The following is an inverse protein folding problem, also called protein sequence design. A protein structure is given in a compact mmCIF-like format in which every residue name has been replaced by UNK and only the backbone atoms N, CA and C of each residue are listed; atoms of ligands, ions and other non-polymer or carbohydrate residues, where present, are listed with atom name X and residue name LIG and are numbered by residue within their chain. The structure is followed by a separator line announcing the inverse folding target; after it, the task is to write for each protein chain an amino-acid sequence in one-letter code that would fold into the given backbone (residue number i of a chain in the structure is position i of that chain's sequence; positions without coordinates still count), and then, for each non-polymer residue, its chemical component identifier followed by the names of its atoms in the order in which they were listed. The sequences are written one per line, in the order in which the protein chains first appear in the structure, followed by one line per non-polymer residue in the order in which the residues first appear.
data_IF_330946252482
#
_entry.id   IF_330946252482
#
_cell.length_a   1.000
_cell.length_b   1.000
_cell.length_c   1.000
_cell.angle_alpha   90.00
_cell.angle_beta   90.00
_cell.angle_gamma   90.00
#
_symmetry.space_group_name_H-M   'P 1'
#
loop_
_entity.id
_entity.type
_entity.pdbx_description
1 polymer ?
#
# COMPACT_ATOMS: atom_id res chain seq x y z
N UNK A 1 11.69 -7.96 9.01
CA UNK A 1 13.10 -7.03 7.73
C UNK A 1 14.02 -7.05 8.11
N UNK A 2 14.77 -7.38 7.89
CA UNK A 2 16.09 -8.08 7.39
C UNK A 2 17.15 -6.69 8.32
N UNK A 3 17.30 -6.01 8.38
CA UNK A 3 18.27 -4.82 8.28
C UNK A 3 17.14 -3.41 8.79
N UNK A 4 16.83 -3.11 9.74
CA UNK A 4 16.40 -2.09 10.61
C UNK A 4 17.29 -0.86 10.16
N UNK A 5 18.92 -0.96 10.04
CA UNK A 5 19.82 0.01 10.01
C UNK A 5 19.82 0.81 8.56
N UNK A 6 18.98 0.08 7.64
CA UNK A 6 18.52 0.50 6.32
C UNK A 6 17.58 1.97 6.15
N UNK A 7 16.47 1.81 7.29
CA UNK A 7 15.65 2.83 7.50
C UNK A 7 15.96 3.93 7.69
N UNK A 8 15.59 5.29 6.93
CA UNK A 8 15.29 6.28 7.50
C UNK A 8 15.28 6.66 8.79
N UNK A 9 15.40 7.81 10.08
CA UNK A 9 15.08 8.04 11.14
C UNK A 9 13.45 8.06 11.34
N UNK A 10 12.97 8.32 10.54
CA UNK A 10 11.31 8.44 10.74
C UNK A 10 10.59 6.86 10.60
N UNK A 11 11.26 6.13 9.49
CA UNK A 11 11.22 4.74 8.86
C UNK A 11 11.51 4.06 10.11
N UNK A 12 12.61 4.59 11.39
CA UNK A 12 12.79 3.08 12.15
C UNK A 12 11.88 3.58 13.48
N UNK A 13 11.22 4.71 13.73
CA UNK A 13 10.59 5.13 14.42
C UNK A 13 9.16 4.65 13.95
N UNK A 14 8.76 4.59 12.64
CA UNK A 14 7.34 3.73 12.59
C UNK A 14 7.41 2.30 13.23
N UNK A 15 8.52 1.71 12.51
CA UNK A 15 9.00 -0.25 13.15
C UNK A 15 8.91 0.20 14.85
N UNK A 16 9.67 0.94 15.45
CA UNK A 16 10.10 0.27 16.85
C UNK A 16 8.29 0.64 17.82
N UNK A 17 7.56 1.89 17.01
CA UNK A 17 6.43 2.17 17.79
C UNK A 17 5.37 1.11 17.57
N UNK A 18 5.16 0.72 16.47
CA UNK A 18 4.34 -0.08 16.17
C UNK A 18 4.68 -1.46 16.86
N UNK A 19 5.89 -1.74 17.04
CA UNK A 19 6.34 -2.94 17.88
C UNK A 19 6.04 -3.30 19.15
N UNK A 20 6.24 -1.47 19.88
CA UNK A 20 6.04 -1.30 21.47
C UNK A 20 4.07 -1.34 21.60
N UNK A 21 3.36 -1.04 20.58
CA UNK A 21 1.54 -0.84 20.79
C UNK A 21 1.78 -2.30 20.45
N UNK A 22 2.14 -3.11 19.87
CA UNK A 22 2.00 -4.30 19.67
C UNK A 22 2.00 -5.10 21.04
N UNK A 23 3.24 -5.16 21.57
CA UNK A 23 3.96 -5.63 22.79
C UNK A 23 3.02 -5.28 24.26
N UNK A 24 2.11 -4.15 24.05
CA UNK A 24 2.05 -3.30 25.28
C UNK A 24 2.47 -2.91 25.68
N UNK A 25 4.32 -2.72 25.18
CA UNK A 25 5.62 -1.73 25.79
C UNK A 25 5.27 -0.31 25.57
N UNK A 26 6.32 0.13 26.17
CA UNK A 26 6.74 1.69 25.64
C UNK A 26 8.32 1.52 26.24
N UNK A 27 8.52 1.75 25.15
CA UNK A 27 10.35 1.57 25.27
C UNK A 27 10.83 2.97 25.20
N UNK A 28 12.00 3.09 25.81
CA UNK A 28 12.65 4.91 25.80
C UNK A 28 13.32 4.87 24.24
N UNK A 29 13.35 4.03 23.46
CA UNK A 29 13.78 4.42 22.17
C UNK A 29 12.60 4.90 21.33
N UNK A 30 11.55 4.94 21.89
CA UNK A 30 9.85 5.73 21.91
C UNK A 30 9.42 6.81 22.06
N UNK A 31 10.14 6.95 23.50
CA UNK A 31 10.16 7.99 24.37
C UNK A 31 10.94 9.23 24.17
N UNK A 32 11.88 9.17 24.29
CA UNK A 32 12.64 9.70 24.17
C UNK A 32 13.24 10.80 22.72
N UNK A 33 12.90 9.90 22.08
CA UNK A 33 13.14 10.16 19.95
C UNK A 33 11.53 10.90 20.10
N UNK A 34 11.47 12.38 19.55
CA UNK A 34 10.97 12.99 18.74
C UNK A 34 10.51 12.78 17.28
N UNK A 35 9.15 12.61 17.09
CA UNK A 35 8.86 12.69 15.53
C UNK A 35 9.37 14.09 15.24
N UNK A 36 10.08 14.08 14.08
CA UNK A 36 10.78 15.37 13.70
C UNK A 36 9.30 16.45 13.48
N UNK A 37 10.16 17.47 12.89
CA UNK A 37 9.51 19.01 12.44
C UNK A 37 8.20 18.42 11.76
N UNK A 38 7.04 18.94 12.05
CA UNK A 38 5.67 18.74 10.85
C UNK A 38 5.95 19.42 9.74
N UNK A 39 5.60 18.54 8.57
CA UNK A 39 5.82 19.09 7.26
C UNK A 39 4.45 18.40 6.41
N UNK A 40 4.03 19.12 5.70
CA UNK A 40 2.44 18.53 4.87
C UNK A 40 3.23 17.76 3.75
N UNK A 41 4.35 17.51 3.24
CA UNK A 41 4.84 16.73 2.26
C UNK A 41 5.34 15.44 3.07
N UNK A 42 5.21 15.11 4.34
CA UNK A 42 5.72 13.84 5.07
C UNK A 42 4.95 13.49 6.16
N UNK A 43 3.95 12.95 5.15
CA UNK A 43 3.10 11.79 5.46
C UNK A 43 3.01 10.64 6.65
N UNK A 44 4.50 10.18 6.69
CA UNK A 44 4.84 9.78 7.41
C UNK A 44 5.19 10.05 9.10
N UNK A 45 5.39 11.30 9.07
CA UNK A 45 5.97 12.29 10.66
C UNK A 45 4.35 12.46 11.14
N UNK A 46 3.10 12.49 10.04
CA UNK A 46 2.52 12.61 10.74
C UNK A 46 1.28 11.20 11.69
N UNK A 47 1.46 10.12 11.15
CA UNK A 47 1.86 8.77 11.55
C UNK A 47 2.26 8.55 12.50
N UNK A 48 3.32 8.72 12.73
CA UNK A 48 4.37 9.01 14.01
C UNK A 48 4.00 9.67 15.10
N UNK A 49 3.60 10.80 14.80
CA UNK A 49 2.55 11.51 15.94
C UNK A 49 1.24 11.10 16.24
N UNK A 50 0.91 10.49 15.95
CA UNK A 50 -0.73 9.60 15.83
C UNK A 50 -0.37 8.30 16.95
N UNK A 51 0.72 7.85 16.20
CA UNK A 51 0.90 6.57 17.50
C UNK A 51 1.32 7.04 18.71
N UNK A 52 2.41 8.15 18.74
CA UNK A 52 2.81 8.13 19.83
C UNK A 52 1.82 8.97 20.82
N UNK A 53 1.06 9.65 19.85
CA UNK A 53 -0.17 10.76 20.53
C UNK A 53 -1.35 8.98 21.54
N UNK A 54 -1.62 8.26 21.02
CA UNK A 54 -2.06 6.87 21.39
C UNK A 54 -1.32 6.27 22.61
N UNK A 55 0.03 6.45 22.40
CA UNK A 55 0.56 5.35 23.59
C UNK A 55 0.68 6.58 24.68
N UNK A 56 0.55 7.54 24.15
CA UNK A 56 0.99 9.05 25.74
C UNK A 56 -0.48 8.98 26.23
N UNK A 57 -2.03 8.06 25.55
CA UNK A 57 -3.05 8.95 25.78
C UNK A 57 -3.59 7.29 27.02
N UNK A 58 -3.84 7.55 28.15
CA UNK A 58 -4.50 6.36 28.88
C UNK A 58 -6.35 6.26 28.57
N UNK A 59 -6.81 6.89 28.25
CA UNK A 59 -8.19 7.07 27.52
C UNK A 59 -8.63 7.32 26.64
N UNK A 60 -8.05 6.80 25.74
CA UNK A 60 -8.08 7.26 23.83
C UNK A 60 -9.54 7.62 23.67
N UNK A 61 -9.69 8.72 22.88
CA UNK A 61 -11.02 9.07 22.07
C UNK A 61 -11.22 7.76 21.10
N UNK A 62 -12.40 7.70 20.83
CA UNK A 62 -13.06 6.41 19.59
C UNK A 62 -12.91 7.00 18.72
N UNK A 63 -12.26 8.39 17.86
CA UNK A 63 -11.65 8.91 16.53
C UNK A 63 -9.83 7.96 16.68
N UNK A 64 -9.09 8.33 17.82
CA UNK A 64 -7.92 8.15 17.58
C UNK A 64 -7.61 6.19 17.92
N UNK A 65 -8.92 5.72 18.66
CA UNK A 65 -8.90 4.14 18.27
C UNK A 65 -9.16 3.99 17.13
N UNK A 66 -10.03 4.51 16.38
CA UNK A 66 -10.26 4.05 15.10
C UNK A 66 -9.07 4.38 13.82
N UNK A 67 -8.34 5.32 14.08
CA UNK A 67 -7.05 5.80 13.14
C UNK A 67 -6.26 4.68 13.74
N UNK A 68 -6.12 4.04 14.84
CA UNK A 68 -5.11 3.14 15.02
C UNK A 68 -5.54 2.04 14.45
N UNK A 69 -6.94 1.93 14.37
CA UNK A 69 -7.38 0.20 13.51
C UNK A 69 -6.82 0.14 12.21
N UNK A 70 -6.96 1.35 11.78
CA UNK A 70 -6.72 1.44 10.05
C UNK A 70 -4.83 1.16 10.19
N UNK A 71 -3.80 2.27 11.15
CA UNK A 71 -3.13 2.31 10.83
C UNK A 71 -1.93 1.24 10.94
N UNK A 72 -2.34 0.35 12.10
CA UNK A 72 -1.71 -0.80 12.71
C UNK A 72 -1.54 -2.30 11.96
N UNK A 73 -2.92 -2.48 11.53
CA UNK A 73 -2.66 -3.79 10.57
C UNK A 73 -2.79 -3.26 8.93
N UNK A 74 -3.27 -1.57 8.47
CA UNK A 74 -3.03 -1.93 7.50
C UNK A 74 -2.04 -0.91 7.18
N UNK A 75 -1.97 0.23 7.73
CA UNK A 75 -0.61 1.22 6.89
C UNK A 75 1.03 0.73 7.05
N UNK A 76 1.06 0.79 8.46
CA UNK A 76 2.77 0.27 8.63
C UNK A 76 2.73 -0.79 7.84
N UNK A 77 2.87 -2.21 8.32
CA UNK A 77 2.26 -3.33 7.18
C UNK A 77 3.16 -3.10 5.95
N UNK A 78 1.87 -2.49 5.25
CA UNK A 78 1.86 -1.83 3.62
C UNK A 78 2.97 -0.70 3.63
N UNK A 79 3.23 -0.03 4.54
CA UNK A 79 4.52 1.00 4.22
C UNK A 79 6.13 0.21 3.89
N UNK A 80 6.19 -0.90 5.05
CA UNK A 80 7.43 -1.61 5.06
C UNK A 80 7.65 -2.57 3.83
N UNK A 81 6.06 -3.20 3.38
CA UNK A 81 6.03 -3.78 1.78
C UNK A 81 6.71 -3.04 0.81
N UNK A 82 6.05 -1.76 0.65
CA UNK A 82 6.22 -1.15 -0.15
C UNK A 82 7.83 -0.70 -0.40
N UNK A 83 8.38 -0.21 0.50
CA UNK A 83 9.44 0.19 0.84
C UNK A 83 10.64 -1.23 1.02
N UNK A 84 10.41 -2.39 0.84
CA UNK A 84 11.10 -3.66 0.64
C UNK A 84 11.09 -3.83 -0.55
N UNK A 85 9.41 -3.69 -1.37
CA UNK A 85 9.39 -4.20 -2.96
C UNK A 85 8.91 -2.80 -3.49
N UNK A 86 9.80 -1.93 -3.85
CA UNK A 86 9.58 -1.08 -4.17
C UNK A 86 9.26 -0.76 -5.99
N UNK A 87 9.85 -1.89 -6.61
CA UNK A 87 9.41 -1.90 -8.08
C UNK A 87 8.46 -2.12 -8.73
N UNK A 88 7.94 -1.47 -9.61
CA UNK A 88 6.47 -1.00 -10.38
C UNK A 88 5.88 -2.73 -10.72
N UNK A 89 6.22 -3.65 -10.76
CA UNK A 89 5.80 -4.67 -11.34
C UNK A 89 4.68 -5.98 -9.55
N UNK A 90 5.26 -4.95 -8.46
CA UNK A 90 4.63 -5.39 -7.01
C UNK A 90 3.43 -4.86 -6.64
N UNK A 91 3.37 -3.52 -7.65
CA UNK A 91 2.34 -2.56 -7.40
C UNK A 91 0.64 -3.13 -7.46
N UNK A 92 0.48 -3.74 -8.34
CA UNK A 92 -1.05 -4.66 -8.03
C UNK A 92 -0.88 -5.94 -7.38
N UNK A 93 -0.36 -6.33 -6.72
CA UNK A 93 0.25 -7.34 -5.40
C UNK A 93 0.20 -6.37 -4.35
N UNK A 94 0.93 -5.03 -4.26
CA UNK A 94 0.58 -4.40 -2.84
C UNK A 94 -0.60 -4.02 -2.97
N UNK A 95 -1.44 -3.22 -3.64
CA UNK A 95 -2.47 -2.92 -3.90
C UNK A 95 -3.91 -4.33 -3.50
N UNK A 96 -3.45 -5.35 -3.54
CA UNK A 96 -4.13 -6.54 -3.30
C UNK A 96 -4.06 -6.57 -2.10
N UNK A 97 -2.94 -6.90 -1.30
CA UNK A 97 -2.49 -6.87 -0.04
C UNK A 97 -3.28 -6.28 0.57
N UNK A 98 -3.02 -4.42 0.25
CA UNK A 98 -3.51 -3.47 0.72
C UNK A 98 -5.44 -3.56 1.02
N UNK A 99 -5.86 -4.15 0.36
CA UNK A 99 -7.42 -4.68 0.26
C UNK A 99 -7.30 -5.69 1.01
N UNK A 100 -6.64 -6.88 0.93
CA UNK A 100 -7.07 -7.73 1.82
C UNK A 100 -6.64 -7.23 2.82
N UNK A 101 -5.81 -6.58 3.57
CA UNK A 101 -5.78 -6.08 5.09
C UNK A 101 -6.72 -5.30 5.59
N UNK A 102 -7.35 -4.14 4.58
CA UNK A 102 -8.49 -3.44 5.21
C UNK A 102 -9.72 -4.34 5.44
N UNK A 103 -9.81 -5.88 4.63
CA UNK A 103 -11.06 -6.66 4.90
C UNK A 103 -11.37 -6.90 6.28
N UNK A 104 -10.43 -7.23 7.57
CA UNK A 104 -10.75 -7.30 8.71
C UNK A 104 -11.06 -6.15 9.36
N UNK A 105 -11.40 -5.06 9.14
CA UNK A 105 -10.99 -3.20 9.54
C UNK A 105 -12.69 -3.74 10.38
N UNK A 106 -13.54 -2.33 11.06
CA UNK A 106 -15.12 -2.77 11.19
C UNK A 106 -15.45 -2.00 9.90
N UNK A 107 -17.08 -2.12 9.80
CA UNK A 107 -17.35 -1.96 8.38
C UNK A 107 -17.79 -0.43 8.53
N UNK A 108 -17.73 0.37 9.40
CA UNK A 108 -17.48 2.14 9.33
C UNK A 108 -16.34 2.64 8.45
N UNK A 109 -15.21 2.00 9.18
CA UNK A 109 -14.09 1.98 8.34
C UNK A 109 -14.01 1.70 7.33
N UNK A 110 -14.34 0.60 6.76
CA UNK A 110 -14.55 0.20 5.42
C UNK A 110 -14.80 0.86 4.48
N UNK A 111 -16.34 1.16 4.47
CA UNK A 111 -16.51 2.08 3.65
C UNK A 111 -15.70 3.23 3.64
N UNK A 112 -15.37 4.06 4.23
CA UNK A 112 -14.15 5.13 3.82
C UNK A 112 -13.10 4.92 3.37
N UNK A 113 -12.30 3.65 3.74
CA UNK A 113 -11.08 3.06 3.27
C UNK A 113 -11.41 2.58 1.40
N UNK A 114 -12.22 1.81 1.54
CA UNK A 114 -13.08 1.37 0.34
C UNK A 114 -13.72 2.45 -1.16
N UNK A 115 -13.67 3.75 -0.81
CA UNK A 115 -14.06 4.70 -1.61
C UNK A 115 -12.74 5.52 -1.50
N UNK A 116 -11.78 5.56 -0.85
CA UNK A 116 -10.31 5.78 -1.00
C UNK A 116 -9.37 4.57 -1.85
N UNK A 117 -9.48 3.81 -1.82
CA UNK A 117 -8.98 2.67 -2.65
C UNK A 117 -9.85 2.76 -3.96
N UNK A 118 -11.04 2.56 -4.17
CA UNK A 118 -11.74 3.31 -5.53
C UNK A 118 -11.32 4.28 -6.46
N UNK A 119 -10.87 5.84 -5.52
CA UNK A 119 -10.62 6.99 -6.13
C UNK A 119 -9.14 6.55 -6.15
N UNK A 120 -7.80 5.43 -5.71
CA UNK A 120 -6.70 5.32 -6.13
C UNK A 120 -6.32 3.78 -6.62
N UNK A 121 -7.55 3.44 -7.44
CA UNK A 121 -7.16 2.01 -7.71
C UNK A 121 -6.29 1.73 -9.41
N UNK A 122 -5.30 2.87 -9.52
CA UNK A 122 -4.15 2.59 -10.74
C UNK A 122 -3.38 0.99 -10.82
N UNK A 123 -3.34 0.76 -9.63
CA UNK A 123 -2.78 -0.80 -9.81
C UNK A 123 -3.64 -1.70 -9.82
N UNK A 124 -5.25 -1.37 -9.92
CA UNK A 124 -5.58 -3.02 -9.95
C UNK A 124 -6.03 -2.56 -11.74
N UNK A 125 -5.33 -1.53 -12.53
CA UNK A 125 -5.63 -1.61 -14.04
C UNK A 125 -5.00 -3.08 -14.57
N UNK A 126 -5.86 -2.99 -15.83
CA UNK A 126 -5.23 -4.59 -16.61
C UNK A 126 -3.79 -4.47 -16.78
N UNK A 127 -3.28 -3.36 -17.26
CA UNK A 127 -1.90 -2.82 -17.79
C UNK A 127 -1.07 -3.65 -16.15
N UNK A 128 -1.19 -2.99 -15.28
CA UNK A 128 -0.41 -3.29 -14.30
C UNK A 128 -0.40 -4.83 -13.58
N UNK A 129 -1.57 -5.37 -13.52
CA UNK A 129 -2.06 -6.36 -13.43
C UNK A 129 -0.94 -7.72 -14.26
N UNK A 130 -1.09 -7.40 -16.02
CA UNK A 130 -0.37 -7.46 -16.68
C UNK A 130 1.55 -7.81 -16.66
N UNK A 131 1.77 -6.40 -16.00
CA UNK A 131 2.88 -5.77 -15.90
C UNK A 131 3.52 -6.85 -14.33
N UNK A 132 2.74 -7.40 -13.46
CA UNK A 132 3.13 -8.18 -12.43
C UNK A 132 3.33 -9.52 -12.82
N UNK A 133 2.15 -9.40 -13.64
CA UNK A 133 2.13 -11.42 -14.00
C UNK A 133 3.64 -11.63 -14.79
N UNK A 134 3.88 -10.51 -15.72
CA UNK A 134 5.03 -10.50 -16.53
C UNK A 134 6.82 -11.25 -15.59
N UNK A 135 6.51 -10.56 -14.72
CA UNK A 135 7.40 -10.26 -13.85
C UNK A 135 7.49 -11.95 -12.35
N UNK A 136 6.05 -12.64 -12.78
CA UNK A 136 6.09 -13.95 -11.80
C UNK A 136 6.84 -14.79 -11.69
N UNK A 137 7.52 -14.97 -10.53
CA UNK A 137 8.39 -16.61 -11.30
C UNK A 137 7.99 -17.67 -11.55
N UNK A 138 6.65 -18.04 -11.38
CA UNK A 138 5.63 -18.84 -12.21
C UNK A 138 5.86 -19.17 -13.41
N UNK A 139 6.49 -19.37 -14.28
CA UNK A 139 6.53 -19.73 -15.64
C UNK A 139 5.75 -19.32 -16.22
N UNK A 140 4.63 -20.21 -16.00
CA UNK A 140 3.26 -20.32 -16.64
C UNK A 140 2.64 -18.97 -16.41
N UNK A 141 2.88 -18.19 -15.74
CA UNK A 141 1.81 -17.27 -15.09
C UNK A 141 2.00 -15.82 -16.34
N UNK A 142 3.69 -16.12 -15.85
CA UNK A 142 4.41 -14.94 -16.92
C UNK A 142 3.95 -15.60 -18.66
N UNK A 143 3.90 -16.54 -19.15
CA UNK A 143 3.75 -17.18 -20.32
C UNK A 143 2.07 -16.68 -20.86
N UNK A 144 1.53 -16.83 -19.94
CA UNK A 144 -0.17 -16.57 -19.61
C UNK A 144 -0.21 -14.93 -19.95
N UNK A 145 0.20 -14.28 -19.47
CA UNK A 145 0.75 -12.53 -19.57
C UNK A 145 1.00 -12.23 -20.79
N UNK A 146 2.03 -12.87 -21.17
CA UNK A 146 2.73 -12.58 -22.97
C UNK A 146 1.13 -13.03 -23.74
N UNK A 147 0.39 -14.10 -23.74
CA UNK A 147 0.03 -14.48 -24.48
C UNK A 147 -1.30 -13.81 -24.61
N UNK A 148 -1.81 -13.08 -23.15
CA UNK A 148 -2.75 -12.35 -23.80
C UNK A 148 -2.33 -10.65 -23.75
N UNK A 149 -1.06 -10.32 -23.58
CA UNK A 149 -0.53 -9.32 -24.24
C UNK A 149 -0.53 -8.97 -26.00
N UNK A 150 -0.23 -10.42 -26.37
CA UNK A 150 -0.13 -10.31 -27.93
C UNK A 150 -1.75 -10.43 -28.30
N UNK A 151 -2.27 -10.87 -28.04
CA UNK A 151 -4.43 -11.53 -28.40
C UNK A 151 -4.61 -9.94 -28.42
N UNK A 152 -4.28 -8.72 -27.08
CA UNK A 152 -4.44 -7.23 -27.10
C UNK A 152 -3.91 -6.89 -28.29
N UNK A 153 -3.06 -6.89 -29.02
CA UNK A 153 -2.31 -6.13 -29.78
C UNK A 153 -3.38 -6.47 -31.30
N UNK A 154 -2.86 -7.72 -31.39
CA UNK A 154 -3.99 -8.61 -32.59
C UNK A 154 -5.23 -7.74 -32.71
N UNK A 155 -6.08 -7.57 -31.50
CA UNK A 155 -7.01 -7.34 -31.45
C UNK A 155 -7.95 -5.74 -32.13
N UNK A 156 -6.56 -5.07 -30.98
CA UNK A 156 -6.16 -3.89 -31.79
C UNK A 156 -5.97 -3.44 -33.04
N UNK A 157 -5.06 -4.09 -33.60
CA UNK A 157 -4.74 -3.99 -35.40
C UNK A 157 -6.19 -4.05 -36.19
N UNK A 158 -6.56 -5.44 -35.79
CA UNK A 158 -7.97 -5.77 -36.42
C UNK A 158 -8.90 -4.87 -36.87
N UNK A 159 -9.27 -3.55 -35.36
CA UNK A 159 -9.74 -2.54 -35.24
C UNK A 159 -9.85 -1.75 -35.99
N UNK A 160 -8.15 -0.96 -35.65
CA UNK A 160 -7.76 -0.30 -36.52
C UNK A 160 -8.04 -0.39 -38.54
N UNK A 161 -7.65 -1.87 -38.75
CA UNK A 161 -7.64 -1.50 -39.76
C UNK A 161 -9.59 -1.67 -40.47
N UNK A 162 -10.27 -2.33 -39.30
CA UNK A 162 -11.65 -1.88 -39.62
C UNK A 162 -11.81 -0.45 -39.64
N UNK A 163 -11.44 0.65 -38.93
CA UNK A 163 -12.01 1.60 -38.68
C UNK A 163 -11.25 2.39 -40.31
N UNK A 164 -9.96 2.11 -40.87
CA UNK A 164 -9.52 2.68 -42.27
C UNK A 164 -10.26 2.30 -43.30
N UNK A 165 -11.05 1.11 -43.13
CA UNK A 165 -12.12 0.92 -44.31
C UNK A 165 -13.30 1.25 -44.60
N UNK A 166 -14.16 1.73 -43.24
CA UNK A 166 -14.98 2.45 -43.05
C UNK A 166 -15.09 4.20 -43.62
N UNK A 167 -13.40 4.53 -43.25
CA UNK A 167 -13.52 6.32 -43.56
C UNK A 167 -13.05 6.36 -44.93
N UNK A 168 -13.12 5.27 -45.84
CA UNK A 168 -12.67 4.89 -47.82
C UNK A 168 -14.16 4.72 -48.33
N UNK A 169 -15.09 4.35 -47.90
CA UNK A 169 -16.31 4.69 -48.12
C UNK A 169 -17.21 5.76 -48.56
#
# INVERSE_FOLDING_TARGET
MKDIKKLSTDQQYLYRICLDIKDGSCSSSVTDNSPGKLSHARWLTTRNRLLRLYIGTSSPSQNLIILMKYLMPVYAPMWFEIKMKSNCPYGAQHFWKMISLARQLPDNVKQIIYKVFSNNAYFAHPEHILLTMIHDSRKHISELAVRRILAARDKKMKNLGWFAFFQAS
#
